data_IF_129251697566
#
_entry.id   IF_129251697566
#
_cell.length_a   1.000
_cell.length_b   1.000
_cell.length_c   1.000
_cell.angle_alpha   90.00
_cell.angle_beta   90.00
_cell.angle_gamma   90.00
#
_symmetry.space_group_name_H-M   'P 1'
#
loop_
_entity.id
_entity.type
_entity.pdbx_description
1 polymer ?
#
# COMPACT_ATOMS: atom_id res chain seq x y z
N UNK A 1 50.39 -6.39 32.92
CA UNK A 1 49.20 -5.53 32.54
C UNK A 1 49.39 -4.36 31.73
N UNK A 2 50.37 -4.29 31.05
CA UNK A 2 50.20 -2.99 29.94
C UNK A 2 49.70 -3.90 28.51
N UNK A 3 49.55 -5.51 28.64
CA UNK A 3 48.84 -6.14 27.45
C UNK A 3 47.12 -5.91 27.61
N UNK A 4 46.44 -5.71 28.61
CA UNK A 4 45.28 -5.69 29.02
C UNK A 4 44.52 -4.48 28.65
N UNK A 5 45.49 -2.95 29.07
CA UNK A 5 45.02 -1.93 28.47
C UNK A 5 44.77 -1.78 26.54
N UNK A 6 45.60 -2.36 26.09
CA UNK A 6 46.09 -1.94 24.71
C UNK A 6 44.28 -2.78 23.91
N UNK A 7 44.11 -4.06 24.60
CA UNK A 7 42.41 -4.91 24.19
C UNK A 7 41.13 -4.05 24.03
N UNK A 8 41.29 -3.17 25.76
CA UNK A 8 40.19 -2.31 26.07
C UNK A 8 40.19 -1.17 25.42
N UNK A 9 41.40 -0.32 24.92
CA UNK A 9 41.51 0.68 24.23
C UNK A 9 40.63 0.59 22.49
N UNK A 10 41.03 -0.88 22.19
CA UNK A 10 40.74 -1.13 20.74
C UNK A 10 39.29 -1.76 20.73
N UNK A 11 38.69 -1.97 21.92
CA UNK A 11 37.15 -2.22 21.70
C UNK A 11 36.47 -0.75 22.44
N UNK A 12 37.10 -0.18 22.87
CA UNK A 12 36.47 1.12 23.02
C UNK A 12 36.35 1.85 21.48
N UNK A 13 37.47 1.71 20.96
CA UNK A 13 37.55 2.44 19.50
C UNK A 13 36.23 1.76 18.31
N UNK A 14 36.20 0.22 18.33
CA UNK A 14 35.36 -0.38 17.45
C UNK A 14 33.54 -0.24 18.05
N UNK A 15 33.78 0.49 19.21
CA UNK A 15 31.81 0.42 20.38
C UNK A 15 32.18 2.12 19.65
N UNK A 16 32.31 2.68 19.94
CA UNK A 16 32.70 4.48 19.24
C UNK A 16 32.01 4.49 17.79
N UNK A 17 32.99 3.42 17.22
CA UNK A 17 32.75 3.58 15.57
C UNK A 17 31.01 2.61 15.06
N UNK A 18 30.69 1.69 16.31
CA UNK A 18 29.78 1.08 15.75
C UNK A 18 28.28 1.88 16.50
N UNK A 19 28.39 3.08 17.31
CA UNK A 19 27.54 3.74 18.39
C UNK A 19 27.72 4.57 17.59
N UNK A 20 28.65 5.29 16.65
CA UNK A 20 28.81 6.63 16.34
C UNK A 20 28.80 7.00 15.12
N UNK A 21 29.63 6.09 14.28
CA UNK A 21 29.41 6.17 12.74
C UNK A 21 28.55 5.45 12.11
N UNK A 22 28.07 4.24 12.61
CA UNK A 22 26.56 3.52 11.89
C UNK A 22 25.18 4.15 12.01
N UNK A 23 25.08 4.87 12.84
CA UNK A 23 23.90 5.66 12.79
C UNK A 23 24.08 6.74 11.92
N UNK A 24 25.12 7.12 12.04
CA UNK A 24 25.28 8.71 11.03
C UNK A 24 25.17 8.05 9.62
N UNK A 25 26.20 7.00 8.92
CA UNK A 25 26.36 5.82 8.05
C UNK A 25 24.11 5.51 7.78
N UNK A 26 23.49 5.35 8.61
CA UNK A 26 22.37 4.47 8.59
C UNK A 26 21.18 6.33 8.10
N UNK A 27 21.48 7.17 8.40
CA UNK A 27 20.64 8.08 8.22
C UNK A 27 21.16 9.03 6.91
N UNK A 28 22.32 8.94 6.26
CA UNK A 28 22.87 9.57 5.61
C UNK A 28 22.51 8.58 4.15
N UNK A 29 22.05 7.25 4.49
CA UNK A 29 21.85 6.38 3.13
C UNK A 29 20.34 6.46 3.55
N UNK A 30 19.31 7.04 4.08
CA UNK A 30 18.35 7.34 4.13
C UNK A 30 18.20 8.24 3.38
N UNK A 31 18.59 9.53 3.74
CA UNK A 31 18.60 10.89 3.26
C UNK A 31 19.26 10.42 1.39
N UNK A 32 20.05 9.90 1.50
CA UNK A 32 20.68 9.62 0.03
C UNK A 32 19.34 8.58 -1.08
N UNK A 33 18.74 7.74 -0.61
CA UNK A 33 18.05 7.33 -0.82
C UNK A 33 16.65 7.96 -1.84
N UNK A 34 16.56 9.27 -0.49
CA UNK A 34 15.37 10.10 -1.11
C UNK A 34 15.64 11.10 -2.08
N UNK A 35 16.41 11.52 -1.77
CA UNK A 35 17.48 12.87 -2.82
C UNK A 35 17.53 11.79 -4.49
N UNK A 36 18.53 10.79 -4.41
CA UNK A 36 18.64 9.79 -5.27
C UNK A 36 17.03 9.62 -6.07
N UNK A 37 16.10 9.51 -5.71
CA UNK A 37 14.84 9.41 -6.33
C UNK A 37 14.49 10.83 -7.06
N UNK A 38 14.53 11.27 -6.28
CA UNK A 38 13.90 13.11 -6.44
C UNK A 38 15.13 13.61 -7.65
N UNK A 39 16.63 13.27 -7.70
CA UNK A 39 17.58 13.51 -8.49
C UNK A 39 16.92 13.10 -9.74
N UNK A 40 16.90 11.25 -9.79
CA UNK A 40 16.64 10.72 -11.21
C UNK A 40 15.11 11.54 -11.65
N UNK A 41 14.29 11.16 -10.96
CA UNK A 41 12.55 12.40 -11.37
C UNK A 41 13.18 13.64 -12.12
N UNK A 42 14.15 14.53 -11.40
CA UNK A 42 14.54 15.94 -12.05
C UNK A 42 15.33 16.09 -13.08
N UNK A 43 15.98 14.85 -13.27
CA UNK A 43 17.12 14.66 -14.98
C UNK A 43 16.19 14.00 -15.78
N UNK A 44 14.82 13.43 -15.18
CA UNK A 44 14.10 12.79 -16.88
C UNK A 44 13.01 13.37 -17.00
N UNK A 45 12.83 14.47 -16.03
CA UNK A 45 11.75 15.51 -16.76
C UNK A 45 12.05 17.08 -16.83
N UNK A 46 13.22 17.43 -16.25
CA UNK A 46 13.96 18.56 -17.08
C UNK A 46 14.32 18.98 -18.23
N UNK A 47 14.10 18.23 -19.64
CA UNK A 47 14.70 18.11 -20.47
C UNK A 47 12.90 18.75 -21.31
N UNK A 48 11.85 18.63 -20.96
CA UNK A 48 10.48 18.33 -21.34
C UNK A 48 9.99 20.24 -21.47
N UNK A 49 10.47 21.49 -21.96
CA UNK A 49 10.27 22.46 -21.85
C UNK A 49 8.47 23.05 -22.58
N UNK A 50 8.12 23.99 -20.83
CA UNK A 50 7.24 25.14 -21.28
C UNK A 50 7.70 25.65 -20.11
N UNK A 51 6.62 27.10 -19.87
CA UNK A 51 6.92 27.91 -19.37
C UNK A 51 5.77 28.22 -18.33
N UNK A 52 5.40 26.72 -17.54
CA UNK A 52 4.32 26.36 -16.88
C UNK A 52 4.51 25.16 -15.46
N UNK A 53 3.79 26.30 -14.32
CA UNK A 53 4.02 25.60 -12.72
C UNK A 53 4.92 24.74 -12.66
N UNK A 54 5.62 25.02 -11.69
CA UNK A 54 6.87 24.04 -11.05
C UNK A 54 6.38 22.72 -11.02
N UNK A 55 6.50 21.86 -11.57
CA UNK A 55 6.03 20.28 -11.51
C UNK A 55 6.91 19.55 -10.42
N UNK A 56 6.53 20.10 -9.15
CA UNK A 56 7.24 19.51 -7.86
C UNK A 56 6.31 18.07 -7.46
N UNK A 57 7.22 17.17 -7.22
CA UNK A 57 6.49 16.16 -6.65
C UNK A 57 5.43 16.25 -5.42
N UNK A 58 4.60 15.62 -5.06
CA UNK A 58 4.08 15.41 -3.80
C UNK A 58 4.67 15.17 -2.74
N UNK A 59 4.58 16.41 -1.72
CA UNK A 59 5.56 15.83 -0.28
C UNK A 59 5.53 14.22 -0.03
N UNK A 60 6.40 13.56 0.54
CA UNK A 60 6.09 12.25 1.29
C UNK A 60 7.92 11.86 1.21
N UNK A 61 8.25 10.54 1.19
CA UNK A 61 9.92 9.93 1.53
C UNK A 61 9.36 8.85 1.02
N UNK A 62 10.39 8.54 -0.39
CA UNK A 62 10.64 7.14 -0.41
C UNK A 62 11.63 6.13 1.15
N UNK A 63 11.90 6.07 1.87
CA UNK A 63 11.77 6.01 2.99
C UNK A 63 13.00 4.77 2.66
N UNK A 64 13.36 3.43 3.39
CA UNK A 64 14.67 2.57 3.34
C UNK A 64 14.55 1.95 1.57
N UNK A 65 15.85 2.04 1.41
CA UNK A 65 16.39 1.36 -0.09
C UNK A 65 15.65 0.15 -0.27
N UNK A 66 15.42 0.30 -1.35
CA UNK A 66 14.43 -1.42 -2.19
C UNK A 66 13.29 -1.20 -1.84
N UNK A 67 12.83 -1.24 -0.33
CA UNK A 67 12.09 -2.17 0.66
C UNK A 67 10.89 -0.65 0.65
N UNK A 68 11.35 0.63 0.96
CA UNK A 68 10.62 1.93 0.79
C UNK A 68 10.12 2.34 1.92
N UNK A 69 8.46 2.08 1.97
CA UNK A 69 7.79 1.72 3.36
C UNK A 69 6.56 0.67 3.62
N UNK A 70 7.09 -0.48 2.36
CA UNK A 70 6.54 -1.52 2.48
C UNK A 70 6.56 -2.15 3.99
N UNK A 71 7.64 -2.60 4.65
CA UNK A 71 7.58 -2.45 5.70
C UNK A 71 6.80 -2.42 7.05
N UNK A 72 6.48 -1.06 6.54
CA UNK A 72 5.93 0.18 7.76
C UNK A 72 4.30 -0.83 7.24
N UNK A 73 3.96 -0.36 5.85
CA UNK A 73 2.52 -0.83 5.63
C UNK A 73 2.17 -2.17 6.17
N UNK A 74 3.08 -3.34 6.10
CA UNK A 74 2.46 -3.96 6.46
C UNK A 74 2.52 -4.36 7.71
N UNK A 75 3.24 -3.58 8.71
CA UNK A 75 3.52 -3.31 10.18
C UNK A 75 2.05 -3.03 10.64
N UNK A 76 1.77 -1.54 9.87
CA UNK A 76 0.36 -1.37 10.26
C UNK A 76 -0.76 -2.41 10.03
N UNK A 77 -0.70 -3.00 8.98
CA UNK A 77 -1.65 -3.93 8.54
C UNK A 77 -1.87 -5.37 9.52
N UNK A 78 -0.88 -6.10 9.18
CA UNK A 78 -0.55 -7.32 9.67
C UNK A 78 -0.28 -7.29 11.65
N UNK A 79 0.30 -6.53 11.99
CA UNK A 79 0.82 -6.99 13.07
C UNK A 79 0.17 -5.89 14.53
N UNK A 80 0.06 -4.57 13.93
CA UNK A 80 -0.69 -3.39 14.56
C UNK A 80 -2.37 -3.55 14.47
N UNK A 81 -2.84 -3.88 13.27
CA UNK A 81 -4.25 -3.79 12.91
C UNK A 81 -4.30 -2.61 12.79
N UNK A 82 -3.51 -1.42 12.58
CA UNK A 82 -4.14 0.22 12.92
C UNK A 82 -4.16 0.29 11.12
N UNK A 83 -4.98 0.02 10.37
CA UNK A 83 -4.58 0.03 8.41
C UNK A 83 -4.86 1.68 8.40
N UNK A 84 -5.74 2.55 9.12
CA UNK A 84 -6.12 3.53 8.82
C UNK A 84 -4.87 4.81 9.86
N UNK A 85 -3.78 4.43 10.28
CA UNK A 85 -2.93 4.99 10.81
C UNK A 85 -1.69 5.17 9.82
N UNK A 86 -1.74 3.99 8.76
CA UNK A 86 -0.70 4.53 8.38
C UNK A 86 -0.54 5.66 6.88
N UNK A 87 -1.75 5.77 7.05
CA UNK A 87 -2.33 6.76 6.00
C UNK A 87 -2.22 8.28 6.90
N UNK A 88 -2.87 7.99 8.03
CA UNK A 88 -3.33 9.34 9.14
C UNK A 88 -1.84 9.94 9.32
N UNK A 89 -0.26 9.10 9.62
CA UNK A 89 0.72 9.44 9.73
C UNK A 89 1.45 10.17 8.77
N UNK A 90 1.05 9.97 7.51
CA UNK A 90 1.30 10.92 6.47
C UNK A 90 0.34 12.07 6.36
N UNK A 91 -0.90 12.08 6.60
CA UNK A 91 -1.82 12.99 6.63
C UNK A 91 -1.29 14.26 7.68
N UNK A 92 -0.50 14.01 8.86
CA UNK A 92 -0.30 14.24 10.12
C UNK A 92 1.31 15.25 9.76
N UNK A 93 1.82 14.22 9.30
CA UNK A 93 3.33 14.61 8.59
C UNK A 93 3.67 15.79 7.29
N UNK A 94 2.64 15.58 6.79
CA UNK A 94 3.00 16.36 5.34
C UNK A 94 2.06 17.07 4.98
N UNK A 95 0.54 17.47 5.83
CA UNK A 95 -0.77 17.97 5.86
C UNK A 95 -1.66 17.48 4.88
N UNK A 96 -2.44 17.66 5.42
CA UNK A 96 -4.31 16.60 5.08
C UNK A 96 -4.47 17.24 3.94
N UNK A 97 -4.30 18.82 3.64
CA UNK A 97 -4.36 19.10 2.70
C UNK A 97 -4.23 18.98 0.82
N UNK A 98 -2.48 18.37 1.32
CA UNK A 98 -2.24 17.85 0.20
C UNK A 98 -2.92 16.86 -0.68
N UNK A 99 -3.36 16.06 -0.32
CA UNK A 99 -4.10 14.97 -0.53
C UNK A 99 -3.73 13.98 -1.23
N UNK A 100 -2.19 13.88 -1.70
CA UNK A 100 -1.29 13.29 -2.45
C UNK A 100 -0.03 13.01 -1.95
N UNK A 101 0.83 11.65 -1.71
CA UNK A 101 1.96 11.83 -1.02
C UNK A 101 2.82 10.51 -2.05
N UNK A 102 3.87 11.06 -1.74
CA UNK A 102 4.80 9.96 -2.59
C UNK A 102 5.41 9.26 -1.32
N UNK A 103 5.55 7.82 -1.56
CA UNK A 103 6.23 6.31 -1.24
C UNK A 103 7.01 5.88 -2.34
N UNK A 104 7.42 5.01 -1.29
CA UNK A 104 8.13 3.28 -2.41
C UNK A 104 7.70 2.37 -1.72
N UNK A 105 6.47 1.48 -2.20
CA UNK A 105 5.57 0.37 -2.04
C UNK A 105 5.90 -0.32 -3.05
N UNK A 106 6.32 -1.70 -2.10
CA UNK A 106 6.10 -2.67 -3.18
C UNK A 106 7.25 -3.32 -3.98
N UNK A 107 8.48 -2.71 -3.48
CA UNK A 107 10.31 -2.57 -5.20
C UNK A 107 9.74 -1.51 -6.07
N UNK A 108 8.55 -0.70 -5.78
CA UNK A 108 8.20 0.48 -6.98
C UNK A 108 8.34 1.75 -6.13
N UNK A 109 8.66 2.98 -6.63
CA UNK A 109 8.42 4.33 -6.43
C UNK A 109 6.62 4.81 -6.21
N UNK A 110 6.01 5.18 -5.71
CA UNK A 110 4.54 5.15 -5.50
C UNK A 110 3.77 6.41 -5.21
N UNK A 111 2.71 6.91 -5.50
CA UNK A 111 2.18 8.26 -4.97
C UNK A 111 0.87 7.07 -4.52
N UNK A 112 0.84 7.53 -2.97
CA UNK A 112 -0.77 7.25 -2.16
C UNK A 112 -1.50 8.96 -2.80
N UNK A 113 -2.81 8.17 -3.49
CA UNK A 113 -3.78 9.76 -3.86
C UNK A 113 -4.92 9.19 -2.71
N UNK A 114 -5.21 10.08 -2.06
CA UNK A 114 -5.99 11.01 -0.81
C UNK A 114 -7.43 11.56 -1.15
N UNK A 115 -6.88 12.52 -1.84
CA UNK A 115 -8.35 13.52 -2.44
C UNK A 115 -8.95 12.95 -3.79
N UNK A 116 -9.84 12.93 -2.95
CA UNK A 116 -11.02 12.77 -4.23
C UNK A 116 -11.02 13.49 -5.77
N UNK A 117 -10.44 14.36 -5.91
CA UNK A 117 -9.92 15.29 -7.15
C UNK A 117 -8.88 14.04 -8.01
N UNK A 118 -7.68 14.04 -7.53
CA UNK A 118 -6.97 12.60 -7.59
C UNK A 118 -7.32 11.65 -7.67
N UNK A 119 -8.28 10.94 -6.90
CA UNK A 119 -8.87 9.85 -7.09
C UNK A 119 -9.77 9.54 -8.54
N UNK A 120 -10.58 10.75 -8.62
CA UNK A 120 -11.65 10.99 -9.64
C UNK A 120 -10.59 10.90 -11.05
N UNK A 121 -10.15 11.69 -11.38
CA UNK A 121 -8.33 11.43 -11.96
C UNK A 121 -7.96 10.56 -12.48
N UNK A 122 -7.29 10.06 -11.15
CA UNK A 122 -6.87 8.06 -11.82
C UNK A 122 -7.87 7.33 -12.34
N UNK A 123 -9.59 7.07 -11.41
CA UNK A 123 -10.14 6.05 -12.45
C UNK A 123 -10.61 6.70 -13.53
N UNK A 124 -10.72 7.70 -13.61
CA UNK A 124 -11.52 7.93 -15.02
C UNK A 124 -10.21 7.94 -16.07
N UNK A 125 -9.03 8.68 -15.83
CA UNK A 125 -7.60 8.02 -17.39
C UNK A 125 -7.46 6.83 -17.28
N UNK A 126 -8.56 5.70 -17.67
CA UNK A 126 -8.09 4.31 -17.64
C UNK A 126 -6.90 4.23 -18.80
N UNK A 127 -6.74 5.40 -19.96
CA UNK A 127 -5.64 5.26 -21.07
C UNK A 127 -4.05 5.37 -20.31
N UNK A 128 -4.03 6.15 -19.07
CA UNK A 128 -3.16 6.57 -18.76
C UNK A 128 -2.83 6.06 -17.35
N UNK A 129 -3.78 5.10 -16.58
CA UNK A 129 -3.34 4.53 -15.13
C UNK A 129 -4.10 2.94 -15.52
N UNK A 130 -3.34 2.19 -15.82
CA UNK A 130 -3.58 0.42 -15.48
C UNK A 130 -3.97 0.10 -14.31
N UNK A 131 -4.87 -1.22 -14.45
CA UNK A 131 -5.28 -1.57 -12.99
C UNK A 131 -3.74 -2.55 -12.94
N UNK A 132 -2.84 -2.71 -11.46
CA UNK A 132 -2.24 -3.71 -11.61
C UNK A 132 -2.22 -4.02 -9.99
N UNK A 133 -2.11 -5.60 -9.70
CA UNK A 133 -1.79 -5.91 -8.27
C UNK A 133 -0.04 -6.04 -8.21
N UNK A 134 -0.19 -5.72 -7.05
CA UNK A 134 1.73 -5.85 -6.87
C UNK A 134 2.49 -7.20 -6.82
N UNK A 135 1.18 -8.07 -6.81
CA UNK A 135 2.28 -9.48 -6.49
C UNK A 135 1.01 -10.15 -7.43
N UNK A 136 0.79 -10.05 -9.09
CA UNK A 136 -0.40 -10.44 -9.75
C UNK A 136 -0.63 -12.00 -9.55
N UNK A 137 0.25 -12.85 -9.54
CA UNK A 137 0.47 -14.29 -9.53
C UNK A 137 -0.30 -14.36 -8.30
N UNK A 138 -0.61 -13.72 -7.19
CA UNK A 138 -1.42 -13.99 -6.01
C UNK A 138 -2.86 -14.22 -6.40
N UNK A 139 -3.55 -13.33 -6.95
CA UNK A 139 -4.78 -13.60 -7.35
C UNK A 139 -4.90 -13.79 -9.04
N UNK A 140 -3.72 -14.22 -9.61
CA UNK A 140 -3.89 -14.64 -10.93
C UNK A 140 -3.26 -13.62 -11.83
N UNK A 141 -2.92 -13.94 -13.04
CA UNK A 141 -2.38 -13.42 -13.96
C UNK A 141 -3.11 -13.11 -15.00
N UNK A 142 -4.15 -13.64 -14.97
CA UNK A 142 -5.75 -13.26 -15.87
C UNK A 142 -6.70 -13.15 -15.25
N UNK A 143 -6.90 -12.32 -14.01
CA UNK A 143 -7.50 -12.17 -13.24
C UNK A 143 -8.19 -10.86 -13.66
N UNK A 144 -9.11 -9.88 -13.33
CA UNK A 144 -10.03 -8.92 -13.36
C UNK A 144 -8.89 -7.86 -13.08
N UNK A 145 -8.88 -8.16 -11.79
CA UNK A 145 -8.22 -7.25 -10.99
C UNK A 145 -6.36 -6.66 -11.85
N UNK A 146 -6.10 -8.02 -12.47
CA UNK A 146 -4.61 -7.36 -13.38
C UNK A 146 -4.84 -7.36 -14.63
N UNK A 147 -6.17 -7.55 -15.48
CA UNK A 147 -6.15 -7.24 -16.89
C UNK A 147 -6.40 -5.56 -17.13
N UNK A 148 -6.04 -5.45 -18.12
CA UNK A 148 -6.55 -3.91 -18.81
C UNK A 148 -6.99 -3.73 -20.35
N UNK A 149 -7.71 -2.78 -20.55
CA UNK A 149 -8.26 -2.55 -21.73
C UNK A 149 -9.31 -3.32 -21.85
N UNK A 150 -9.11 -3.90 -23.69
CA UNK A 150 -10.19 -4.43 -24.14
C UNK A 150 -10.36 -5.91 -23.60
N UNK A 151 -9.24 -6.72 -23.20
CA UNK A 151 -9.20 -8.16 -22.35
C UNK A 151 -9.92 -7.70 -21.08
N UNK A 152 -9.72 -6.70 -20.14
CA UNK A 152 -11.04 -6.45 -19.07
C UNK A 152 -12.14 -6.11 -19.17
N UNK A 153 -12.62 -5.29 -20.38
CA UNK A 153 -13.85 -5.35 -20.58
C UNK A 153 -14.45 -6.62 -21.28
N UNK A 154 -14.43 -7.09 -21.74
CA UNK A 154 -14.85 -8.11 -22.39
C UNK A 154 -14.90 -9.55 -20.98
N UNK A 155 -13.73 -9.36 -19.86
CA UNK A 155 -14.13 -10.42 -18.69
C UNK A 155 -15.25 -9.74 -17.83
N UNK A 156 -14.93 -8.65 -17.86
CA UNK A 156 -16.13 -7.72 -16.46
C UNK A 156 -17.15 -7.73 -17.29
N UNK A 157 -16.73 -7.93 -18.66
CA UNK A 157 -19.14 -8.28 -19.16
C UNK A 157 -19.67 -9.59 -19.09
N UNK A 158 -18.84 -10.25 -19.26
CA UNK A 158 -19.18 -11.72 -18.64
C UNK A 158 -19.70 -11.94 -17.50
N UNK A 159 -18.97 -11.57 -16.67
CA UNK A 159 -18.99 -11.04 -14.89
C UNK A 159 -20.57 -10.52 -14.65
N UNK A 160 -20.26 -9.62 -15.28
CA UNK A 160 -21.92 -8.49 -14.98
C UNK A 160 -23.30 -8.86 -15.64
N UNK A 161 -23.07 -9.91 -17.19
CA UNK A 161 -24.16 -10.40 -17.40
C UNK A 161 -24.12 -11.20 -16.93
N UNK A 162 -23.65 -11.95 -15.91
CA UNK A 162 -23.92 -13.36 -14.98
C UNK A 162 -24.68 -13.12 -14.24
N UNK A 163 -23.86 -11.49 -12.55
CA UNK A 163 -24.65 -11.46 -11.77
C UNK A 163 -25.70 -10.17 -11.76
N UNK A 164 -25.80 -9.20 -12.75
CA UNK A 164 -26.51 -7.93 -13.05
C UNK A 164 -27.72 -8.17 -13.15
N UNK A 165 -27.94 -9.79 -13.52
CA UNK A 165 -29.56 -9.98 -14.14
C UNK A 165 -30.60 -9.82 -12.60
N UNK A 166 -31.92 -9.50 -13.31
CA UNK A 166 -32.64 -9.79 -11.53
C UNK A 166 -32.98 -10.81 -11.35
N UNK A 167 -33.08 -11.78 -12.26
CA UNK A 167 -33.31 -13.00 -12.04
C UNK A 167 -32.02 -13.94 -11.55
N UNK A 168 -31.05 -13.69 -12.00
CA UNK A 168 -29.63 -14.04 -10.76
C UNK A 168 -29.47 -13.83 -9.49
N UNK A 169 -29.81 -11.99 -9.64
CA UNK A 169 -29.89 -11.53 -7.91
C UNK A 169 -31.16 -12.57 -7.14
N UNK A 170 -32.19 -12.85 -7.63
CA UNK A 170 -33.02 -13.16 -7.19
C UNK A 170 -33.30 -14.37 -6.68
N UNK A 171 -32.19 -15.42 -7.49
CA UNK A 171 -31.81 -16.76 -7.41
C UNK A 171 -30.94 -17.08 -6.28
N UNK A 172 -29.62 -15.93 -6.36
CA UNK A 172 -28.95 -15.63 -5.46
C UNK A 172 -29.49 -15.76 -3.93
N UNK A 173 -30.47 -14.63 -3.72
CA UNK A 173 -31.13 -14.22 -2.53
C UNK A 173 -32.39 -15.46 -2.08
N UNK A 174 -32.88 -16.26 -3.14
CA UNK A 174 -33.30 -17.36 -2.35
C UNK A 174 -32.19 -18.67 -1.69
N UNK A 175 -31.21 -18.35 -2.48
CA UNK A 175 -30.10 -19.40 -1.67
C UNK A 175 -29.40 -19.34 -0.56
N UNK A 176 -29.27 -18.02 -0.68
CA UNK A 176 -28.48 -17.22 0.24
C UNK A 176 -29.31 -16.75 1.88
N UNK A 177 -30.85 -16.38 1.77
CA UNK A 177 -31.30 -15.47 2.47
C UNK A 177 -31.87 -16.55 3.58
N UNK A 178 -32.35 -18.02 3.38
CA UNK A 178 -32.39 -18.94 4.21
C UNK A 178 -30.93 -19.49 5.24
N UNK A 179 -30.16 -19.43 4.78
CA UNK A 179 -28.78 -19.74 5.17
C UNK A 179 -28.37 -18.26 6.15
N UNK A 180 -28.39 -16.94 5.86
CA UNK A 180 -28.37 -16.03 6.69
C UNK A 180 -29.44 -16.10 7.63
N UNK A 181 -30.72 -16.57 7.41
CA UNK A 181 -32.11 -16.63 8.67
C UNK A 181 -31.96 -17.78 9.29
N UNK A 182 -31.26 -18.88 9.41
CA UNK A 182 -30.60 -19.76 10.42
C UNK A 182 -29.35 -19.48 11.19
N UNK A 183 -28.19 -18.75 10.77
CA UNK A 183 -27.37 -18.39 11.44
C UNK A 183 -27.35 -16.86 12.52
N UNK A 184 -28.79 -16.25 11.59
CA UNK A 184 -29.14 -15.38 12.88
C UNK A 184 -30.15 -15.80 14.39
N UNK A 185 -30.55 -16.71 13.97
CA UNK A 185 -31.31 -17.42 14.97
C UNK A 185 -30.44 -18.09 15.47
N UNK A 186 -29.35 -18.94 15.04
CA UNK A 186 -28.43 -19.82 16.11
C UNK A 186 -27.43 -18.46 16.76
N UNK A 187 -27.19 -17.07 16.59
CA UNK A 187 -26.20 -16.21 16.86
C UNK A 187 -27.21 -15.76 18.27
N UNK A 188 -28.68 -15.46 18.06
CA UNK A 188 -29.48 -14.78 19.22
C UNK A 188 -29.32 -15.87 20.26
N UNK A 189 -29.33 -17.49 20.48
CA UNK A 189 -29.14 -18.15 21.57
C UNK A 189 -27.95 -17.77 21.76
N UNK A 190 -27.07 -17.81 21.02
CA UNK A 190 -25.65 -17.99 21.47
C UNK A 190 -24.58 -16.68 22.29
N UNK A 191 -25.84 -15.53 22.60
CA UNK A 191 -25.41 -14.22 22.96
C UNK A 191 -24.25 -13.18 22.88
N UNK A 192 -23.48 -14.37 22.99
CA UNK A 192 -22.52 -13.48 22.07
C UNK A 192 -20.79 -14.25 21.86
N UNK A 193 -21.24 -13.66 20.60
CA UNK A 193 -20.30 -14.27 19.01
C UNK A 193 -19.48 -12.96 18.71
N UNK A 194 -18.17 -14.35 17.83
CA UNK A 194 -17.07 -13.90 17.49
C UNK A 194 -17.58 -13.48 15.90
N UNK A 195 -18.12 -12.33 15.56
CA UNK A 195 -18.83 -11.86 13.84
C UNK A 195 -17.90 -12.67 12.73
N UNK A 196 -16.63 -12.55 13.11
CA UNK A 196 -15.80 -12.67 12.23
C UNK A 196 -15.37 -14.56 11.26
N UNK A 197 -15.74 -15.18 12.90
CA UNK A 197 -15.54 -16.45 12.96
C UNK A 197 -17.13 -16.99 12.18
N UNK A 198 -18.12 -16.29 13.01
CA UNK A 198 -19.42 -16.85 12.71
C UNK A 198 -19.94 -16.44 11.57
N UNK A 199 -19.68 -15.60 10.58
CA UNK A 199 -20.02 -15.09 9.45
C UNK A 199 -18.98 -16.30 8.37
N UNK A 200 -17.96 -16.60 8.41
CA UNK A 200 -16.69 -17.23 8.07
C UNK A 200 -17.93 -18.43 7.64
N UNK A 201 -18.44 -19.15 8.78
CA UNK A 201 -19.67 -20.50 8.67
C UNK A 201 -20.68 -20.18 7.28
N UNK A 202 -21.07 -19.05 7.42
CA UNK A 202 -21.91 -19.26 6.63
C UNK A 202 -21.78 -18.93 4.96
N UNK A 203 -20.39 -18.72 4.37
CA UNK A 203 -20.02 -18.63 3.33
C UNK A 203 -19.17 -19.87 3.13
N UNK A 204 -18.38 -20.22 3.80
CA UNK A 204 -18.02 -21.83 3.62
C UNK A 204 -19.35 -23.15 3.50
#
# INVERSE_FOLDING_TARGET
>A
MVAMEGAVGAWAWWLGLLFGAVPLLCLALWHSTDTWHCAVFALRYRGRGSNDIRRRLPPGHMGLPFLGETLSLLWYFKLACRRDDFIGAKKSAYGSAVGMYRTHLFGSPSIIACSPAANKFVLQSAECFGIKYPVPELIGTMSVANMNGASHARLRGFILAAINRPSSIHTIATVVQPRVVAALRDWADMGTIVAAKEIKKIIN
#
